data_IF_524196511513
#
_entry.id   IF_524196511513
#
_cell.length_a   1.000
_cell.length_b   1.000
_cell.length_c   1.000
_cell.angle_alpha   90.00
_cell.angle_beta   90.00
_cell.angle_gamma   90.00
#
_symmetry.space_group_name_H-M   'P 1'
#
loop_
_entity.id
_entity.type
_entity.pdbx_description
1 polymer ?
#
# COMPACT_ATOMS: atom_id res chain seq x y z
N UNK A 1 -15.86 71.16 -37.75
CA UNK A 1 -14.30 70.31 -37.23
C UNK A 1 -13.68 70.53 -35.99
N UNK A 2 -14.25 70.69 -35.32
CA UNK A 2 -13.68 69.97 -33.55
C UNK A 2 -14.25 68.58 -33.21
N UNK A 3 -15.04 68.23 -33.16
CA UNK A 3 -15.29 66.86 -32.72
C UNK A 3 -14.90 65.78 -33.52
N UNK A 4 -14.74 65.80 -35.05
CA UNK A 4 -13.93 64.63 -35.51
C UNK A 4 -12.29 64.28 -35.31
N UNK A 5 -11.48 65.35 -34.10
CA UNK A 5 -10.59 65.34 -33.80
C UNK A 5 -10.59 64.62 -32.53
N UNK A 6 -11.24 64.77 -31.92
CA UNK A 6 -11.26 64.42 -30.74
C UNK A 6 -11.94 63.12 -30.39
N UNK A 7 -12.85 62.16 -31.32
CA UNK A 7 -12.99 60.62 -31.37
C UNK A 7 -11.82 60.30 -32.04
N UNK A 8 -11.30 60.85 -33.31
CA UNK A 8 -10.08 59.77 -33.69
C UNK A 8 -8.84 59.95 -32.43
N UNK A 9 -8.84 60.83 -31.75
CA UNK A 9 -7.91 60.44 -30.21
C UNK A 9 -8.26 59.45 -29.64
N UNK A 10 -9.45 59.26 -28.74
CA UNK A 10 -9.65 58.31 -28.18
C UNK A 10 -9.88 57.19 -28.56
N UNK A 11 -10.29 56.91 -30.13
CA UNK A 11 -9.78 55.44 -30.64
C UNK A 11 -8.37 55.32 -30.74
N UNK A 12 -7.58 56.11 -31.32
CA UNK A 12 -5.82 55.79 -31.06
C UNK A 12 -5.52 55.30 -29.16
N UNK A 13 -6.15 55.61 -28.42
CA UNK A 13 -5.96 55.74 -26.69
C UNK A 13 -6.60 54.24 -27.17
N UNK A 14 -7.50 54.14 -26.97
CA UNK A 14 -7.87 52.76 -26.78
C UNK A 14 -7.44 51.26 -27.51
N UNK A 15 -7.20 51.81 -29.19
CA UNK A 15 -6.00 51.09 -29.67
C UNK A 15 -4.47 50.59 -28.59
N UNK A 16 -4.02 51.38 -28.23
CA UNK A 16 -2.86 51.57 -27.71
C UNK A 16 -2.95 50.64 -26.22
N UNK A 17 -3.81 51.26 -25.41
CA UNK A 17 -4.18 50.38 -24.28
C UNK A 17 -4.93 48.85 -24.68
N UNK A 18 -5.30 48.20 -25.51
CA UNK A 18 -5.60 47.17 -26.50
C UNK A 18 -4.41 46.24 -26.72
N UNK A 19 -3.69 46.74 -27.31
CA UNK A 19 -2.18 46.60 -27.64
C UNK A 19 -1.28 45.77 -26.16
N UNK A 20 -1.46 46.76 -25.49
CA UNK A 20 -1.11 46.94 -24.50
C UNK A 20 -1.32 45.89 -23.46
N UNK A 21 -2.50 45.81 -23.39
CA UNK A 21 -3.15 44.52 -22.75
C UNK A 21 -2.43 43.34 -23.11
N UNK A 22 -2.85 42.98 -24.82
CA UNK A 22 -2.51 42.00 -25.60
C UNK A 22 -0.66 41.45 -25.06
N UNK A 23 -0.06 42.35 -25.29
CA UNK A 23 1.59 42.09 -25.20
C UNK A 23 1.59 42.29 -23.86
N UNK A 24 1.09 42.28 -22.69
CA UNK A 24 1.08 42.03 -21.32
C UNK A 24 0.77 40.52 -21.03
N UNK A 25 -0.99 39.61 -21.97
CA UNK A 25 -1.43 38.56 -21.58
C UNK A 25 -0.29 37.79 -22.72
N UNK A 26 0.37 38.19 -23.61
CA UNK A 26 1.32 37.18 -24.74
C UNK A 26 2.92 37.20 -23.74
N UNK A 27 3.33 38.37 -23.08
CA UNK A 27 4.20 38.03 -21.80
C UNK A 27 3.87 37.28 -20.62
N UNK A 28 2.44 37.26 -20.31
CA UNK A 28 2.61 36.29 -19.16
C UNK A 28 2.44 34.39 -20.00
N UNK A 29 1.92 34.63 -21.25
CA UNK A 29 1.57 33.20 -21.88
C UNK A 29 3.07 32.92 -22.08
N UNK A 30 3.98 33.81 -22.21
CA UNK A 30 5.43 33.70 -22.44
C UNK A 30 6.53 32.89 -21.31
N UNK A 31 6.15 33.59 -20.39
CA UNK A 31 6.91 33.03 -18.92
C UNK A 31 6.45 31.57 -18.66
N UNK A 32 5.33 31.11 -18.55
CA UNK A 32 5.31 29.50 -18.63
C UNK A 32 6.28 28.73 -19.54
N UNK A 33 7.41 29.01 -19.25
CA UNK A 33 8.22 27.71 -19.88
C UNK A 33 7.81 26.72 -19.12
N UNK A 34 7.60 25.71 -19.40
CA UNK A 34 7.66 24.16 -18.83
C UNK A 34 8.71 24.34 -17.90
N UNK A 35 8.59 24.24 -16.50
CA UNK A 35 9.92 23.94 -15.09
C UNK A 35 9.94 22.34 -16.13
N UNK A 36 10.98 22.17 -16.85
CA UNK A 36 11.39 20.62 -16.83
C UNK A 36 11.32 20.02 -15.74
N UNK A 37 10.91 19.49 -15.80
CA UNK A 37 10.59 18.95 -14.01
C UNK A 37 12.54 18.09 -14.08
N UNK A 38 13.21 18.91 -13.13
CA UNK A 38 14.12 18.08 -12.78
C UNK A 38 14.68 16.66 -12.68
N UNK A 39 15.28 16.26 -13.80
CA UNK A 39 15.31 14.61 -14.00
C UNK A 39 16.60 13.89 -12.90
N UNK A 40 16.46 13.08 -11.98
CA UNK A 40 17.38 12.34 -11.02
C UNK A 40 18.57 12.10 -11.86
N UNK A 41 19.43 12.35 -11.45
CA UNK A 41 21.11 11.63 -11.91
C UNK A 41 21.01 10.05 -12.56
N UNK A 42 21.19 9.89 -13.41
CA UNK A 42 20.74 8.33 -14.42
C UNK A 42 21.66 7.46 -13.26
N UNK A 43 22.96 7.77 -12.54
CA UNK A 43 23.74 6.61 -12.02
C UNK A 43 23.45 6.94 -10.47
N UNK A 44 22.72 7.75 -10.21
CA UNK A 44 22.41 7.54 -8.66
C UNK A 44 20.47 6.49 -8.94
N UNK A 45 19.88 6.80 -9.81
CA UNK A 45 18.69 5.97 -10.17
C UNK A 45 19.20 4.58 -10.26
N UNK A 46 20.76 4.33 -11.67
CA UNK A 46 21.04 2.81 -11.51
C UNK A 46 21.26 2.70 -10.10
N UNK A 47 22.54 3.46 -9.18
CA UNK A 47 22.79 2.74 -7.79
C UNK A 47 21.79 2.30 -7.04
N UNK A 48 20.10 2.87 -6.92
CA UNK A 48 19.59 2.64 -6.36
C UNK A 48 18.61 1.24 -6.91
N UNK A 49 18.58 1.04 -7.98
CA UNK A 49 17.78 -0.18 -8.29
C UNK A 49 18.51 -1.61 -8.36
N UNK A 50 20.29 -1.40 -8.57
CA UNK A 50 21.21 -2.20 -8.45
C UNK A 50 20.90 -2.72 -6.54
N UNK A 51 21.30 -1.55 -5.98
CA UNK A 51 20.89 -1.81 -4.49
C UNK A 51 19.63 -2.43 -3.97
N UNK A 52 18.72 -1.84 -4.42
CA UNK A 52 17.51 -2.81 -4.61
C UNK A 52 17.23 -4.45 -5.00
N UNK A 53 17.55 -4.63 -6.03
CA UNK A 53 17.97 -5.88 -6.90
C UNK A 53 19.09 -7.07 -6.19
N UNK A 54 19.64 -6.11 -5.33
CA UNK A 54 20.82 -7.39 -4.18
C UNK A 54 20.01 -7.09 -3.27
N UNK A 55 18.91 -6.53 -2.36
CA UNK A 55 18.43 -6.74 -1.75
C UNK A 55 17.41 -7.40 -1.57
N UNK A 56 16.82 -7.82 -2.61
CA UNK A 56 15.85 -8.62 -3.01
C UNK A 56 16.45 -10.31 -2.82
N UNK A 57 17.38 -10.44 -3.63
CA UNK A 57 17.92 -11.65 -4.33
C UNK A 57 19.07 -11.95 -3.22
N UNK A 58 19.80 -11.48 -1.95
CA UNK A 58 21.05 -11.93 -1.09
C UNK A 58 19.79 -11.59 0.26
N UNK A 59 18.85 -10.78 0.52
CA UNK A 59 18.68 -10.92 2.06
C UNK A 59 17.24 -10.87 2.26
N UNK A 60 15.88 -10.77 1.06
CA UNK A 60 14.89 -10.78 1.40
C UNK A 60 14.26 -12.95 0.59
N UNK A 61 14.83 -13.06 -0.28
CA UNK A 61 14.33 -14.04 -1.15
C UNK A 61 15.09 -15.41 -0.44
N UNK A 62 16.72 -15.06 0.24
CA UNK A 62 16.98 -16.28 0.85
C UNK A 62 16.44 -16.56 1.88
N UNK A 63 15.88 -15.55 3.02
CA UNK A 63 15.45 -15.82 3.83
C UNK A 63 14.11 -16.41 4.30
N UNK A 64 13.39 -16.36 3.03
CA UNK A 64 11.72 -16.70 3.12
C UNK A 64 11.65 -17.53 2.06
N UNK A 65 12.60 -17.81 0.99
CA UNK A 65 13.13 -19.27 0.74
C UNK A 65 14.16 -20.22 0.70
N UNK A 66 14.16 -21.30 0.99
CA UNK A 66 13.16 -22.59 0.97
C UNK A 66 12.57 -22.69 2.80
N UNK A 67 13.30 -21.78 3.48
CA UNK A 67 13.27 -22.19 4.89
C UNK A 67 12.22 -21.78 5.26
N UNK A 68 10.94 -21.20 5.27
CA UNK A 68 9.58 -20.93 5.86
C UNK A 68 8.62 -22.38 5.54
N UNK A 69 8.97 -23.11 4.59
CA UNK A 69 7.90 -24.07 3.57
C UNK A 69 7.67 -25.07 4.74
N UNK A 70 6.58 -25.29 5.34
CA UNK A 70 6.06 -26.67 6.13
C UNK A 70 6.01 -27.62 5.04
N UNK A 71 6.88 -28.20 4.93
CA UNK A 71 6.70 -29.49 4.13
C UNK A 71 5.75 -30.91 5.02
N UNK A 72 5.76 -30.54 6.13
CA UNK A 72 4.98 -31.62 7.29
C UNK A 72 3.36 -31.19 7.25
N UNK A 73 3.18 -30.18 7.70
CA UNK A 73 1.94 -29.81 7.46
C UNK A 73 1.03 -29.07 6.73
N UNK A 74 1.68 -28.85 5.22
CA UNK A 74 1.44 -27.63 4.62
C UNK A 74 1.64 -26.12 5.15
N UNK A 75 1.65 -24.97 3.93
CA UNK A 75 1.71 -23.57 4.53
C UNK A 75 3.12 -23.19 4.94
N UNK A 76 3.14 -22.59 5.34
CA UNK A 76 4.49 -21.54 5.61
C UNK A 76 4.69 -21.46 7.74
N UNK A 77 5.62 -22.01 7.49
CA UNK A 77 6.22 -21.34 9.30
C UNK A 77 6.87 -20.38 9.67
N UNK A 78 5.86 -19.49 10.13
CA UNK A 78 6.05 -17.88 10.74
C UNK A 78 6.46 -17.63 11.57
N UNK A 79 7.57 -18.42 12.64
CA UNK A 79 7.89 -17.70 13.96
C UNK A 79 9.16 -18.15 13.95
N UNK A 80 9.63 -16.69 13.64
CA UNK A 80 11.26 -16.79 13.65
C UNK A 80 11.94 -15.24 14.42
N UNK A 81 12.87 -15.57 15.63
CA UNK A 81 13.19 -14.98 16.09
C UNK A 81 13.47 -13.71 15.49
N UNK A 82 14.34 -12.51 16.22
CA UNK A 82 14.95 -11.23 15.70
C UNK A 82 16.07 -11.92 14.61
N UNK A 83 16.53 -13.11 15.22
CA UNK A 83 18.21 -13.39 14.60
C UNK A 83 17.77 -14.29 13.63
N UNK A 84 16.59 -14.86 12.86
CA UNK A 84 15.94 -15.63 11.99
C UNK A 84 16.02 -16.93 12.80
N UNK A 85 16.20 -17.09 13.62
CA UNK A 85 16.03 -18.57 13.94
C UNK A 85 14.42 -19.09 14.26
N UNK A 86 14.22 -20.08 14.08
CA UNK A 86 12.77 -20.52 14.13
C UNK A 86 12.52 -21.43 15.16
N UNK A 87 11.53 -20.82 16.33
CA UNK A 87 11.16 -20.41 17.54
C UNK A 87 10.55 -22.11 17.70
N UNK A 88 10.01 -22.95 16.51
CA UNK A 88 9.01 -23.68 16.83
C UNK A 88 7.77 -23.82 16.09
N UNK A 89 6.99 -24.85 15.91
CA UNK A 89 5.16 -24.80 15.64
C UNK A 89 4.72 -23.09 16.04
N UNK A 90 3.49 -22.86 15.49
CA UNK A 90 2.85 -22.10 16.33
C UNK A 90 1.33 -21.85 15.06
N UNK A 91 0.47 -21.07 15.67
CA UNK A 91 -1.07 -21.12 15.15
C UNK A 91 -0.32 -20.52 13.71
N UNK A 92 -1.11 -20.80 12.80
CA UNK A 92 -0.87 -20.23 11.32
C UNK A 92 -2.27 -19.16 10.64
N UNK A 93 -1.89 -17.86 10.86
CA UNK A 93 -2.77 -16.96 10.55
C UNK A 93 -3.25 -16.86 9.13
N UNK A 94 -4.34 -16.61 8.97
CA UNK A 94 -4.58 -16.15 7.56
C UNK A 94 -4.21 -15.27 6.78
N UNK A 95 -3.79 -14.00 7.64
CA UNK A 95 -3.32 -13.04 6.98
C UNK A 95 -1.64 -12.72 6.53
N UNK A 96 -0.70 -14.02 7.30
CA UNK A 96 0.30 -13.99 6.98
C UNK A 96 0.73 -15.13 5.90
N UNK A 97 -0.58 -16.25 6.27
CA UNK A 97 0.00 -17.35 5.22
C UNK A 97 -0.21 -16.53 3.67
N UNK A 98 -1.63 -16.15 3.32
CA UNK A 98 -2.07 -15.06 2.50
C UNK A 98 -0.94 -14.35 1.71
N UNK A 99 -0.53 -13.41 2.77
CA UNK A 99 0.82 -12.35 1.86
C UNK A 99 1.86 -12.92 1.60
N UNK A 100 2.36 -14.62 2.44
CA UNK A 100 3.80 -15.13 1.65
C UNK A 100 3.17 -16.02 0.36
N UNK A 101 1.79 -16.37 0.10
CA UNK A 101 1.23 -17.08 -1.20
C UNK A 101 1.59 -15.85 -2.08
N UNK A 102 1.26 -14.70 -1.86
CA UNK A 102 1.08 -13.18 -2.45
C UNK A 102 2.57 -12.93 -3.20
N UNK A 103 3.16 -12.73 -1.93
CA UNK A 103 4.77 -12.68 -2.33
C UNK A 103 5.26 -13.64 -2.97
N UNK A 104 5.44 -14.75 -2.82
CA UNK A 104 6.01 -16.17 -4.35
C UNK A 104 4.92 -15.89 -5.56
N UNK A 105 3.91 -15.68 -5.99
CA UNK A 105 2.99 -15.19 -6.77
C UNK A 105 3.87 -14.61 -7.46
N UNK A 106 3.91 -13.11 -6.59
CA UNK A 106 4.46 -11.90 -7.46
C UNK A 106 5.89 -11.72 -7.61
N UNK A 107 6.56 -12.19 -7.12
CA UNK A 107 8.14 -12.79 -7.25
C UNK A 107 8.29 -13.54 -8.69
N UNK A 108 7.41 -14.64 -8.88
CA UNK A 108 7.48 -15.18 -9.84
C UNK A 108 6.61 -14.26 -11.13
N UNK A 109 5.58 -13.84 -11.02
CA UNK A 109 4.85 -12.50 -12.08
C UNK A 109 5.70 -11.48 -12.90
N UNK A 110 6.80 -11.10 -11.17
CA UNK A 110 7.99 -10.13 -11.65
C UNK A 110 8.75 -10.33 -12.45
N UNK A 111 9.06 -11.88 -12.93
CA UNK A 111 10.48 -12.17 -13.11
C UNK A 111 11.45 -12.65 -12.71
N UNK A 112 11.36 -12.04 -11.55
CA UNK A 112 12.63 -12.03 -10.31
C UNK A 112 12.51 -13.63 -10.03
N UNK A 113 11.52 -14.39 -9.87
CA UNK A 113 11.20 -15.17 -9.28
C UNK A 113 11.56 -16.86 -10.31
N UNK A 114 11.97 -17.86 -10.02
CA UNK A 114 12.03 -19.14 -10.81
C UNK A 114 10.62 -20.07 -10.76
N UNK A 115 10.40 -21.05 -11.41
CA UNK A 115 9.49 -22.05 -11.24
C UNK A 115 8.97 -22.73 -9.87
N UNK A 116 10.34 -22.80 -9.05
CA UNK A 116 10.34 -22.91 -7.07
C UNK A 116 9.72 -22.20 -6.50
N UNK A 117 10.14 -20.90 -7.15
CA UNK A 117 8.79 -19.97 -6.25
C UNK A 117 7.13 -20.35 -6.44
N UNK A 118 7.11 -20.27 -7.92
CA UNK A 118 5.89 -20.72 -8.00
C UNK A 118 5.25 -21.81 -7.56
N UNK A 119 5.78 -23.28 -7.15
CA UNK A 119 5.57 -24.19 -6.34
C UNK A 119 5.50 -23.68 -5.12
N UNK A 120 6.18 -22.67 -4.40
CA UNK A 120 5.97 -22.35 -3.02
C UNK A 120 5.00 -21.69 -3.12
N UNK A 121 4.85 -20.71 -3.81
CA UNK A 121 3.42 -20.02 -4.05
C UNK A 121 1.84 -21.68 -3.96
N UNK A 122 2.23 -22.12 -4.76
CA UNK A 122 1.14 -23.36 -5.04
C UNK A 122 0.94 -24.18 -4.22
N UNK A 123 2.26 -24.60 -2.88
CA UNK A 123 2.14 -25.00 -2.00
C UNK A 123 1.35 -24.52 -0.37
N UNK A 124 1.51 -23.07 -0.57
CA UNK A 124 0.69 -22.10 0.20
C UNK A 124 -1.23 -22.14 0.08
N UNK A 125 -1.20 -21.77 -1.57
CA UNK A 125 -2.80 -21.72 -2.12
C UNK A 125 -3.23 -23.14 -1.90
N UNK A 126 -2.53 -24.13 -2.02
CA UNK A 126 -3.22 -25.36 -1.15
C UNK A 126 -3.48 -25.45 0.22
N UNK A 127 -2.97 -25.08 0.79
CA UNK A 127 -3.03 -24.59 2.65
C UNK A 127 -4.45 -23.60 2.52
N UNK A 128 -4.27 -22.85 2.06
CA UNK A 128 -5.35 -21.99 1.70
C UNK A 128 -6.57 -22.26 1.86
N UNK A 129 -6.71 -22.66 0.65
CA UNK A 129 -8.15 -23.72 0.41
C UNK A 129 -7.92 -25.19 0.97
N UNK A 130 -7.55 -25.80 1.53
CA UNK A 130 -7.98 -27.09 2.28
C UNK A 130 -7.57 -27.03 3.52
N UNK A 131 -7.28 -25.74 3.99
CA UNK A 131 -7.11 -25.95 5.62
C UNK A 131 -7.64 -24.34 6.34
N UNK A 132 -7.31 -23.39 5.85
CA UNK A 132 -8.70 -22.32 5.77
C UNK A 132 -9.56 -21.81 5.59
N UNK A 133 -10.10 -22.61 4.21
CA UNK A 133 -11.44 -21.98 4.15
C UNK A 133 -12.25 -22.83 4.60
N UNK A 134 -13.24 -22.17 4.70
CA UNK A 134 -14.29 -23.03 6.09
C UNK A 134 -15.88 -23.29 4.70
N UNK A 135 -15.78 -24.55 4.64
CA UNK A 135 -16.97 -25.39 3.67
C UNK A 135 -18.18 -25.30 4.22
N UNK A 136 -18.22 -25.11 5.10
CA UNK A 136 -19.32 -25.11 5.89
C UNK A 136 -20.50 -23.34 5.41
N UNK A 137 -19.67 -22.46 5.85
CA UNK A 137 -20.07 -21.06 5.94
C UNK A 137 -19.56 -20.31 4.63
N UNK A 138 -18.49 -21.01 3.83
CA UNK A 138 -17.30 -20.79 2.86
C UNK A 138 -16.87 -19.41 3.55
N UNK A 139 -16.04 -18.49 2.88
CA UNK A 139 -14.86 -17.82 3.61
C UNK A 139 -13.67 -17.67 4.26
N UNK A 140 -12.72 -17.83 4.86
CA UNK A 140 -11.79 -18.23 5.32
C UNK A 140 -11.84 -18.06 6.93
N UNK A 141 -11.22 -18.98 7.89
CA UNK A 141 -11.25 -19.06 8.81
C UNK A 141 -9.25 -17.63 9.58
N UNK A 142 -9.94 -17.41 10.53
CA UNK A 142 -8.62 -16.08 10.98
C UNK A 142 -7.52 -17.30 11.17
N UNK A 143 -7.18 -17.92 11.65
CA UNK A 143 -6.15 -18.96 12.39
C UNK A 143 -6.76 -20.79 12.54
N UNK A 144 -5.57 -21.38 12.18
CA UNK A 144 -5.67 -22.70 12.52
C UNK A 144 -4.24 -23.14 13.31
N UNK A 145 -4.37 -24.45 14.14
CA UNK A 145 -3.13 -24.90 14.79
C UNK A 145 -2.58 -24.69 13.94
N UNK A 146 -0.86 -25.35 14.35
CA UNK A 146 -0.21 -25.62 13.33
C UNK A 146 0.30 -27.19 12.69
N UNK A 147 -0.60 -27.20 12.95
CA UNK A 147 -0.83 -28.73 12.04
C UNK A 147 -2.15 -28.55 11.10
N UNK A 148 -2.33 -27.65 10.73
CA UNK A 148 -3.90 -26.82 9.94
C UNK A 148 -5.29 -27.73 10.34
N UNK A 149 -5.23 -28.30 11.55
CA UNK A 149 -6.27 -29.28 11.66
C UNK A 149 -7.33 -28.48 12.32
N UNK A 150 -6.92 -27.46 13.20
CA UNK A 150 -7.81 -27.44 14.37
C UNK A 150 -8.14 -25.80 13.70
N UNK A 151 -9.31 -24.85 13.99
CA UNK A 151 -9.41 -23.71 13.61
C UNK A 151 -9.20 -23.00 15.06
N UNK A 152 -8.64 -22.39 15.42
CA UNK A 152 -7.79 -21.76 16.44
C UNK A 152 -9.02 -20.61 16.66
N UNK A 153 -9.28 -20.14 15.88
CA UNK A 153 -10.09 -18.89 15.47
C UNK A 153 -10.74 -19.02 14.44
N UNK A 154 -11.71 -19.22 14.74
CA UNK A 154 -12.93 -19.77 13.56
C UNK A 154 -13.50 -18.44 12.86
N UNK A 155 -13.65 -17.61 13.81
CA UNK A 155 -14.18 -15.94 13.15
C UNK A 155 -13.58 -15.76 11.83
N UNK A 156 -14.36 -14.57 11.46
CA UNK A 156 -14.53 -13.87 9.97
C UNK A 156 -13.86 -12.71 9.90
N UNK A 157 -12.88 -12.21 9.67
CA UNK A 157 -12.28 -10.50 9.56
C UNK A 157 -12.26 -10.15 8.62
N UNK A 158 -12.52 -9.33 8.29
CA UNK A 158 -12.71 -8.78 6.05
C UNK A 158 -11.25 -8.10 5.51
N UNK A 159 -10.66 -7.82 7.35
CA UNK A 159 -9.06 -7.32 7.02
C UNK A 159 -8.33 -8.98 6.41
N UNK A 160 -8.84 -9.82 6.77
CA UNK A 160 -7.52 -11.29 6.35
C UNK A 160 -8.64 -11.81 4.97
N UNK A 161 -10.04 -11.80 4.73
CA UNK A 161 -10.64 -12.06 3.93
C UNK A 161 -9.90 -11.39 2.36
N UNK A 162 -9.57 -9.74 2.57
CA UNK A 162 -8.94 -8.95 1.41
C UNK A 162 -7.40 -9.86 1.21
N UNK A 163 -6.75 -9.94 2.28
CA UNK A 163 -5.91 -10.55 1.71
C UNK A 163 -5.42 -11.79 1.52
N UNK A 164 -6.62 -12.66 1.69
CA UNK A 164 -6.86 -14.05 0.90
C UNK A 164 -7.49 -13.61 -0.46
N UNK A 165 -8.13 -12.95 -0.93
CA UNK A 165 -8.60 -12.31 -2.10
C UNK A 165 -7.38 -12.08 -2.65
N UNK A 166 -6.66 -11.01 -2.41
CA UNK A 166 -5.43 -10.94 -3.01
C UNK A 166 -4.39 -11.72 -3.48
N UNK A 167 -3.83 -12.56 -2.98
CA UNK A 167 -3.26 -13.91 -2.72
C UNK A 167 -3.88 -14.57 -3.78
N UNK A 168 -5.03 -15.15 -4.00
CA UNK A 168 -5.79 -15.58 -4.65
C UNK A 168 -5.64 -15.30 -6.28
N UNK A 169 -5.80 -13.93 -6.18
CA UNK A 169 -5.71 -12.88 -7.46
C UNK A 169 -4.56 -13.33 -8.05
N UNK A 170 -3.11 -13.40 -7.36
CA UNK A 170 -2.10 -13.05 -7.80
C UNK A 170 -1.58 -14.40 -7.85
N UNK A 171 -1.88 -15.44 -7.28
CA UNK A 171 -1.78 -16.57 -7.75
C UNK A 171 -1.94 -17.56 -8.91
N UNK A 172 -3.66 -17.17 -9.22
CA UNK A 172 -4.59 -17.25 -10.37
C UNK A 172 -3.62 -16.85 -11.17
N UNK A 173 -3.12 -15.89 -11.42
CA UNK A 173 -2.21 -14.60 -12.87
C UNK A 173 -1.07 -15.50 -12.83
N UNK A 174 0.00 -15.99 -11.49
CA UNK A 174 1.32 -16.96 -11.73
C UNK A 174 0.94 -18.10 -12.50
N UNK A 175 -0.22 -19.09 -11.86
CA UNK A 175 -0.34 -20.33 -12.16
C UNK A 175 -1.47 -20.99 -13.44
N UNK A 176 -1.95 -19.59 -14.13
CA UNK A 176 -3.18 -20.18 -14.67
C UNK A 176 -4.63 -20.96 -14.90
N UNK A 177 -4.33 -21.21 -13.23
CA UNK A 177 -5.49 -22.26 -12.77
C UNK A 177 -7.09 -21.32 -12.63
N UNK A 178 -7.47 -22.17 -13.38
CA UNK A 178 -8.95 -21.59 -13.42
C UNK A 178 -9.52 -21.57 -12.28
N UNK A 179 -9.06 -22.85 -10.88
CA UNK A 179 -9.57 -23.01 -9.90
C UNK A 179 -9.36 -22.31 -8.49
N UNK A 180 -8.28 -21.64 -9.12
CA UNK A 180 -7.97 -20.60 -8.50
C UNK A 180 -8.47 -19.06 -8.23
N UNK A 181 -8.52 -19.05 -9.66
CA UNK A 181 -9.42 -17.57 -9.90
C UNK A 181 -11.66 -17.77 -9.52
N UNK A 182 -11.53 -18.97 -9.80
CA UNK A 182 -12.64 -19.51 -9.13
C UNK A 182 -12.99 -19.50 -7.92
N UNK A 183 -12.09 -19.77 -6.86
CA UNK A 183 -12.02 -19.54 -5.71
C UNK A 183 -11.93 -17.99 -5.17
N UNK A 184 -11.19 -17.21 -6.01
CA UNK A 184 -10.67 -15.67 -5.96
C UNK A 184 -12.63 -15.05 -6.32
N UNK A 185 -13.35 -15.63 -7.10
CA UNK A 185 -14.21 -15.13 -7.85
C UNK A 185 -15.61 -15.41 -6.11
N UNK A 186 -15.72 -16.44 -5.85
CA UNK A 186 -16.45 -17.02 -5.04
C UNK A 186 -16.35 -16.29 -3.53
N UNK A 187 -14.94 -16.01 -3.26
CA UNK A 187 -14.89 -15.03 -1.51
C UNK A 187 -15.10 -13.52 -2.40
N UNK A 188 -15.33 -13.17 -3.32
CA UNK A 188 -15.56 -11.89 -3.51
C UNK A 188 -17.12 -11.40 -3.69
N UNK A 189 -18.17 -12.28 -3.91
CA UNK A 189 -19.28 -12.05 -3.83
C UNK A 189 -19.67 -12.84 -2.56
N UNK A 190 -19.04 -13.96 -1.83
CA UNK A 190 -19.51 -14.05 -0.79
C UNK A 190 -19.30 -12.83 0.28
N UNK A 191 -18.45 -11.64 -0.07
CA UNK A 191 -18.14 -10.25 0.91
C UNK A 191 -19.09 -9.55 0.48
N UNK A 192 -19.38 -9.21 -0.98
CA UNK A 192 -20.49 -9.03 -1.39
C UNK A 192 -21.73 -9.10 -0.65
N UNK A 193 -21.95 -10.34 -0.66
CA UNK A 193 -23.68 -10.51 -0.33
C UNK A 193 -23.19 -10.73 1.41
N UNK A 194 -21.99 -10.98 1.99
CA UNK A 194 -22.00 -10.76 3.87
C UNK A 194 -22.00 -9.75 4.68
N UNK A 195 -20.84 -9.01 3.82
CA UNK A 195 -20.24 -7.56 4.57
C UNK A 195 -20.27 -6.29 3.76
N UNK A 196 -20.51 -6.21 2.56
CA UNK A 196 -21.12 -4.61 2.19
C UNK A 196 -21.95 -4.30 2.57
N UNK A 197 -21.79 -2.96 2.99
CA UNK A 197 -22.72 -1.65 3.59
C UNK A 197 -23.57 -0.98 2.49
N UNK A 198 -24.71 -1.74 1.94
CA UNK A 198 -25.37 -1.05 0.78
C UNK A 198 -25.76 0.44 1.88
N UNK A 199 -25.74 0.53 3.19
CA UNK A 199 -26.68 1.90 3.37
C UNK A 199 -25.74 3.29 3.48
N UNK A 200 -24.15 2.97 4.13
CA UNK A 200 -23.16 4.02 4.04
C UNK A 200 -22.01 3.63 3.26
N UNK A 201 -21.72 2.59 2.75
CA UNK A 201 -20.69 1.95 2.10
C UNK A 201 -19.73 1.86 2.52
N UNK A 202 -18.79 0.45 1.56
CA UNK A 202 -17.67 0.24 2.42
C UNK A 202 -18.17 -1.24 3.05
N UNK A 203 -17.38 -1.65 3.89
CA UNK A 203 -17.29 -3.06 4.51
C UNK A 203 -17.70 -3.27 6.02
N UNK A 204 -18.90 -4.20 6.72
CA UNK A 204 -18.41 -4.24 7.76
C UNK A 204 -17.60 -5.46 8.21
N UNK A 205 -16.69 -5.64 8.82
CA UNK A 205 -15.30 -5.77 9.46
C UNK A 205 -15.68 -7.28 10.20
N UNK A 206 -16.53 -7.70 11.52
CA UNK A 206 -16.06 -8.25 11.90
C UNK A 206 -17.11 -9.60 12.10
N UNK A 207 -17.31 -10.87 12.09
CA UNK A 207 -18.30 -11.85 12.29
C UNK A 207 -17.68 -13.37 12.46
N UNK A 208 -19.27 -13.90 13.40
CA UNK A 208 -18.54 -14.91 13.63
C UNK A 208 -17.98 -16.09 12.70
N UNK A 209 -18.08 -17.01 12.99
CA UNK A 209 -17.73 -18.26 11.48
C UNK A 209 -18.81 -18.04 10.73
N UNK A 210 -20.23 -18.29 11.24
CA UNK A 210 -21.57 -17.86 10.46
C UNK A 210 -22.07 -16.93 9.81
N UNK A 211 -20.94 -15.89 9.89
CA UNK A 211 -21.37 -14.46 8.96
C UNK A 211 -22.09 -13.88 9.77
N UNK A 212 -22.86 -14.32 11.49
CA UNK A 212 -23.61 -13.46 12.04
C UNK A 212 -22.34 -12.61 12.48
N UNK A 213 -23.14 -11.53 13.44
CA UNK A 213 -22.53 -10.47 13.73
C UNK A 213 -21.37 -10.74 14.62
N UNK A 214 -20.37 -9.98 14.76
CA UNK A 214 -19.59 -10.37 15.88
C UNK A 214 -19.68 -10.38 17.47
N UNK A 215 -18.73 -10.75 17.85
CA UNK A 215 -19.05 -10.47 19.48
C UNK A 215 -19.14 -9.17 20.14
N UNK A 216 -20.22 -8.79 20.74
CA UNK A 216 -19.67 -7.56 21.86
C UNK A 216 -18.63 -6.99 22.24
N UNK A 217 -18.25 -8.17 22.35
CA UNK A 217 -17.11 -7.61 23.51
C UNK A 217 -16.27 -8.49 22.89
N UNK A 218 -14.60 -7.66 23.21
CA UNK A 218 -13.41 -8.41 23.00
C UNK A 218 -13.40 -8.24 21.22
N UNK A 219 -12.87 -6.81 20.88
CA UNK A 219 -12.96 -6.35 19.29
C UNK A 219 -11.27 -7.02 18.74
N UNK A 220 -11.44 -7.55 17.72
CA UNK A 220 -10.55 -7.84 16.93
C UNK A 220 -9.30 -6.96 16.07
N UNK A 221 -8.27 -6.57 16.17
CA UNK A 221 -7.90 -5.52 15.50
C UNK A 221 -8.12 -3.85 16.01
N UNK A 222 -8.51 -3.99 17.16
CA UNK A 222 -9.36 -2.99 18.03
C UNK A 222 -10.68 -2.06 17.15
N UNK A 223 -11.36 -2.90 16.30
CA UNK A 223 -12.60 -2.51 15.42
C UNK A 223 -13.27 -1.98 16.40
N UNK A 224 -14.27 -1.35 16.34
CA UNK A 224 -14.95 -0.89 17.33
C UNK A 224 -16.39 -1.22 16.83
N UNK A 225 -16.95 -1.64 17.64
CA UNK A 225 -18.21 -2.56 17.76
C UNK A 225 -19.15 -1.66 16.84
N UNK A 226 -19.62 -2.85 15.74
CA UNK A 226 -20.36 -2.39 14.38
C UNK A 226 -19.91 -0.98 13.84
N UNK A 227 -18.68 -1.10 13.76
CA UNK A 227 -18.03 0.30 13.37
C UNK A 227 -16.41 -0.10 12.12
N UNK A 228 -16.29 0.61 11.58
CA UNK A 228 -15.06 0.54 10.73
C UNK A 228 -13.73 1.19 10.80
N UNK A 229 -12.64 0.74 9.99
CA UNK A 229 -11.33 1.05 10.32
C UNK A 229 -10.90 1.57 8.94
N UNK A 230 -10.25 2.90 8.76
CA UNK A 230 -9.68 2.51 7.70
C UNK A 230 -8.55 1.89 6.97
N UNK A 231 -7.82 1.32 8.19
CA UNK A 231 -6.88 0.54 8.06
C UNK A 231 -7.85 -0.97 7.14
N UNK A 232 -8.55 -1.59 7.68
CA UNK A 232 -9.27 -2.42 6.66
C UNK A 232 -9.75 -1.84 5.28
N UNK A 233 -10.09 -1.06 4.76
CA UNK A 233 -10.57 -0.94 3.85
C UNK A 233 -9.20 0.13 2.82
N UNK A 234 -8.51 0.34 3.78
CA UNK A 234 -7.61 0.57 2.82
C UNK A 234 -6.38 -0.74 2.53
N UNK A 235 -6.85 -1.85 2.96
CA UNK A 235 -6.18 -2.81 2.19
C UNK A 235 -7.10 -3.19 1.44
N UNK A 236 -8.08 -3.28 1.87
CA UNK A 236 -9.35 -3.62 0.32
C UNK A 236 -9.15 -2.98 -0.89
N UNK A 237 -7.97 -2.04 -0.99
CA UNK A 237 -7.78 -1.44 -2.18
C UNK A 237 -7.00 -2.52 -3.61
N UNK A 238 -6.09 -3.04 -2.45
CA UNK A 238 -4.90 -4.19 -2.98
C UNK A 238 -5.91 -5.18 -3.78
N UNK A 239 -6.88 -5.86 -2.90
CA UNK A 239 -6.88 -7.20 -3.80
C UNK A 239 -7.96 -6.70 -4.62
N UNK A 240 -9.12 -5.28 -4.69
CA UNK A 240 -10.14 -4.78 -5.73
C UNK A 240 -9.02 -4.54 -7.04
N UNK A 241 -8.64 -3.78 -6.92
CA UNK A 241 -7.72 -3.49 -7.77
C UNK A 241 -6.58 -4.41 -8.75
N UNK A 242 -6.44 -5.73 -7.55
CA UNK A 242 -5.77 -6.82 -8.89
C UNK A 242 -6.77 -7.49 -9.23
N UNK A 243 -8.39 -7.54 -8.56
CA UNK A 243 -9.55 -8.75 -8.94
C UNK A 243 -9.92 -8.20 -9.85
N UNK A 244 -9.94 -6.50 -10.09
CA UNK A 244 -11.12 -5.90 -11.14
C UNK A 244 -9.94 -6.08 -12.18
N UNK A 245 -8.38 -5.85 -12.46
CA UNK A 245 -7.90 -6.48 -14.11
C UNK A 245 -7.82 -8.07 -13.90
N UNK A 246 -8.10 -8.60 -13.14
CA UNK A 246 -8.14 -10.16 -13.44
C UNK A 246 -9.76 -10.55 -13.77
N UNK A 247 -10.28 -9.67 -13.39
CA UNK A 247 -11.97 -10.44 -13.86
C UNK A 247 -12.43 -9.56 -14.84
N UNK A 248 -11.91 -8.24 -14.47
CA UNK A 248 -13.19 -7.53 -16.02
C UNK A 248 -14.49 -6.92 -15.37
N UNK A 249 -14.85 -7.72 -14.36
CA UNK A 249 -16.38 -7.77 -13.80
C UNK A 249 -16.44 -6.28 -13.29
N UNK A 250 -17.30 -5.58 -13.93
CA UNK A 250 -18.08 -4.10 -13.85
C UNK A 250 -18.57 -3.77 -12.08
N UNK A 251 -19.15 -4.78 -11.43
CA UNK A 251 -19.32 -4.86 -10.30
C UNK A 251 -17.83 -4.97 -9.06
N UNK A 252 -16.95 -5.64 -9.43
CA UNK A 252 -15.94 -5.30 -9.14
C UNK A 252 -15.31 -3.61 -8.91
N UNK A 253 -15.19 -3.27 -10.18
CA UNK A 253 -14.64 -1.94 -10.65
C UNK A 253 -15.55 -0.93 -9.90
N UNK A 254 -16.98 -0.69 -9.72
CA UNK A 254 -17.93 -0.12 -8.54
C UNK A 254 -17.77 0.21 -7.37
N UNK A 255 -17.49 -1.36 -6.63
CA UNK A 255 -16.53 -1.58 -5.45
C UNK A 255 -15.44 -0.95 -5.59
N UNK A 256 -15.03 -1.26 -6.15
CA UNK A 256 -13.09 -0.62 -5.94
C UNK A 256 -13.76 1.06 -6.40
N UNK A 257 -14.30 1.67 -7.09
CA UNK A 257 -14.47 3.44 -7.21
C UNK A 257 -14.98 3.87 -5.70
N UNK A 258 -16.25 3.06 -4.55
CA UNK A 258 -16.37 3.04 -3.64
C UNK A 258 -15.22 3.15 -2.89
N UNK A 259 -14.35 2.11 -2.45
CA UNK A 259 -13.19 2.71 -1.82
C UNK A 259 -12.36 3.76 -2.09
N UNK A 260 -11.93 3.96 -3.43
CA UNK A 260 -11.02 4.99 -3.60
C UNK A 260 -12.18 6.15 -3.07
N UNK A 261 -13.62 6.46 -3.16
CA UNK A 261 -14.14 7.71 -2.81
C UNK A 261 -14.34 7.39 -0.56
N UNK A 262 -14.07 6.34 -0.15
CA UNK A 262 -14.11 5.98 1.10
C UNK A 262 -12.47 6.69 1.84
N UNK A 263 -11.51 5.79 0.72
CA UNK A 263 -10.31 6.32 1.24
C UNK A 263 -9.57 7.79 0.87
N UNK A 264 -9.99 8.56 0.16
CA UNK A 264 -10.10 9.64 0.10
C UNK A 264 -10.72 10.79 0.46
N UNK A 265 -11.90 10.76 0.75
CA UNK A 265 -12.79 11.37 1.68
C UNK A 265 -13.59 11.17 3.13
N UNK A 266 -13.72 10.06 2.95
CA UNK A 266 -14.41 9.75 4.73
C UNK A 266 -13.51 9.07 5.65
N UNK A 267 -12.23 8.60 5.52
CA UNK A 267 -10.93 8.84 6.24
C UNK A 267 -10.29 9.64 6.80
N UNK A 268 -10.39 11.19 5.85
CA UNK A 268 -9.50 11.49 5.73
C UNK A 268 -10.13 13.12 6.58
N UNK A 269 -8.85 13.79 7.08
CA UNK A 269 -9.26 15.01 8.04
C UNK A 269 -8.39 15.96 7.21
N UNK A 270 -9.07 16.40 6.57
CA UNK A 270 -8.72 17.86 5.19
C UNK A 270 -8.41 18.76 6.09
N UNK A 271 -8.58 19.12 7.32
CA UNK A 271 -8.58 20.39 8.05
C UNK A 271 -7.19 19.99 8.94
N UNK A 272 -6.51 18.73 9.00
CA UNK A 272 -5.21 18.64 9.38
C UNK A 272 -4.25 17.82 8.68
N UNK A 273 -4.79 17.43 6.88
CA UNK A 273 -4.08 17.07 6.29
C UNK A 273 -3.09 14.95 6.69
N UNK A 274 -4.16 14.38 7.44
CA UNK A 274 -3.85 13.50 7.96
C UNK A 274 -5.26 12.35 7.64
N UNK A 275 -4.95 11.15 7.66
CA UNK A 275 -6.36 10.54 8.28
C UNK A 275 -6.65 9.67 9.38
N UNK A 276 -7.16 9.39 10.02
CA UNK A 276 -7.88 8.77 11.25
C UNK A 276 -8.35 7.64 10.82
N UNK A 277 -8.18 6.25 11.80
CA UNK A 277 -8.15 4.90 11.99
C UNK A 277 -9.57 4.05 11.70
N UNK A 278 -10.43 4.99 13.14
CA UNK A 278 -11.39 4.45 13.25
C UNK A 278 -12.72 5.56 13.53
N UNK A 279 -14.10 4.27 12.76
CA UNK A 279 -15.07 5.17 12.51
C UNK A 279 -16.21 4.30 12.88
N UNK A 280 -17.77 5.04 13.42
CA UNK A 280 -18.86 4.52 13.44
C UNK A 280 -19.27 4.29 12.41
N UNK A 281 -19.79 2.66 11.96
CA UNK A 281 -20.83 2.24 10.49
C UNK A 281 -21.08 3.15 9.44
N UNK A 282 -21.87 4.89 9.85
CA UNK A 282 -22.06 5.75 9.06
C UNK A 282 -20.72 7.02 8.49
N UNK A 283 -19.77 6.25 8.93
CA UNK A 283 -18.32 7.13 8.49
C UNK A 283 -17.66 8.17 10.12
N UNK A 284 -18.95 8.05 10.74
CA UNK A 284 -18.76 9.23 11.84
C UNK A 284 -17.60 9.21 12.41
N UNK A 285 -16.14 9.78 12.39
CA UNK A 285 -15.01 9.78 12.85
C UNK A 285 -14.98 9.63 14.63
N UNK A 286 -14.46 8.38 14.99
CA UNK A 286 -14.08 8.18 17.02
C UNK A 286 -13.09 8.68 16.86
N UNK A 287 -13.03 10.25 17.52
CA UNK A 287 -11.78 11.13 17.91
C UNK A 287 -11.04 10.76 19.44
N UNK A 288 -11.48 9.54 20.01
CA UNK A 288 -11.06 9.50 21.51
C UNK A 288 -9.47 9.94 21.47
N UNK A 289 -8.81 10.25 22.34
CA UNK A 289 -7.51 10.79 22.17
C UNK A 289 -7.00 9.43 22.31
N UNK A 290 -6.97 8.29 22.81
CA UNK A 290 -6.54 7.00 22.07
C UNK A 290 -6.78 6.41 20.88
N UNK A 291 -7.83 6.92 19.92
CA UNK A 291 -7.76 6.65 18.50
C UNK A 291 -7.26 7.63 17.65
N UNK A 292 -7.78 8.81 18.32
CA UNK A 292 -7.13 10.32 16.94
C UNK A 292 -5.38 10.18 16.87
N UNK A 293 -4.67 9.58 16.61
CA UNK A 293 -2.99 9.37 16.27
C UNK A 293 -2.82 9.28 14.79
N UNK A 294 -1.83 10.01 14.16
CA UNK A 294 -1.73 9.98 13.28
C UNK A 294 -0.47 8.76 12.98
N UNK A 295 -0.82 7.60 11.85
CA UNK A 295 -0.22 6.85 11.56
C UNK A 295 0.48 7.05 9.91
N UNK A 296 2.12 7.14 10.49
CA UNK A 296 2.61 8.14 8.97
C UNK A 296 2.69 7.11 7.83
N UNK A 297 2.87 5.61 7.99
CA UNK A 297 3.13 4.60 7.37
C UNK A 297 1.65 3.96 6.27
N UNK A 298 0.58 4.74 7.23
CA UNK A 298 -0.99 3.91 7.03
C UNK A 298 -1.21 5.13 5.46
N UNK A 299 -0.65 6.69 5.98
CA UNK A 299 -1.40 7.97 5.19
C UNK A 299 -0.80 7.82 4.13
N UNK A 300 0.82 7.33 4.03
CA UNK A 300 1.62 6.75 3.02
C UNK A 300 1.14 6.12 2.06
N UNK A 301 1.07 4.97 2.45
CA UNK A 301 0.36 3.76 1.93
C UNK A 301 -1.23 4.14 0.92
N UNK A 302 -1.80 4.68 1.89
CA UNK A 302 -2.94 5.15 1.06
C UNK A 302 -2.81 5.56 -0.05
N UNK A 303 -1.65 6.80 -0.50
CA UNK A 303 -1.28 7.57 -1.58
C UNK A 303 -1.29 6.55 -2.62
N UNK A 304 -0.33 5.81 -2.57
CA UNK A 304 0.21 4.88 -3.65
C UNK A 304 -0.75 3.81 -3.85
N UNK A 305 -1.78 3.47 -2.99
CA UNK A 305 -2.89 2.47 -3.26
C UNK A 305 -3.94 3.50 -3.97
N UNK A 306 -3.84 4.42 -3.58
CA UNK A 306 -5.16 5.45 -4.25
C UNK A 306 -4.82 5.49 -5.63
N UNK A 307 -3.27 5.68 -5.71
CA UNK A 307 -2.81 6.03 -7.40
C UNK A 307 -2.98 4.79 -7.89
N UNK A 308 -2.95 3.72 -8.03
CA UNK A 308 -2.74 1.78 -8.40
C UNK A 308 -4.64 1.76 -8.62
N UNK A 309 -5.73 1.84 -7.65
CA UNK A 309 -6.68 1.78 -8.22
C UNK A 309 -7.12 2.58 -8.95
N UNK A 310 -7.05 3.82 -8.94
CA UNK A 310 -7.55 5.25 -10.16
C UNK A 310 -6.80 4.38 -11.47
N UNK A 311 -5.76 3.72 -11.59
CA UNK A 311 -5.47 3.36 -12.60
C UNK A 311 -6.15 2.11 -13.45
N UNK A 312 -6.21 1.08 -12.23
CA UNK A 312 -6.98 -0.07 -12.06
C UNK A 312 -8.86 0.06 -12.56
N UNK A 313 -9.30 1.27 -12.10
CA UNK A 313 -10.65 2.08 -12.71
C UNK A 313 -11.02 2.49 -13.60
N UNK A 314 -9.34 2.83 -14.17
CA UNK A 314 -9.91 3.38 -15.57
C UNK A 314 -9.52 5.05 -15.21
N UNK A 315 -10.10 5.56 -13.83
CA UNK A 315 -9.90 7.13 -13.45
C UNK A 315 -8.57 8.08 -13.33
N UNK A 316 -8.49 8.94 -13.72
CA UNK A 316 -7.21 9.87 -13.85
C UNK A 316 -6.85 10.55 -12.26
N UNK A 317 -5.56 9.80 -12.03
CA UNK A 317 -4.94 10.55 -11.02
C UNK A 317 -5.01 12.27 -10.50
N UNK A 318 -5.23 13.16 -11.64
CA UNK A 318 -4.75 14.50 -11.59
C UNK A 318 -5.91 15.25 -10.30
N UNK A 319 -7.39 14.63 -10.15
CA UNK A 319 -7.92 15.16 -9.19
C UNK A 319 -7.83 15.14 -7.79
N UNK A 320 -6.95 14.12 -7.72
CA UNK A 320 -6.26 13.56 -6.14
C UNK A 320 -4.66 13.96 -6.15
N UNK A 321 -4.22 14.62 -7.30
CA UNK A 321 -2.95 15.10 -6.92
C UNK A 321 -2.98 16.13 -5.85
N UNK A 322 -3.63 16.55 -5.47
CA UNK A 322 -3.38 17.88 -4.19
C UNK A 322 -3.56 16.87 -2.83
N UNK A 323 -4.43 16.27 -2.91
CA UNK A 323 -5.12 15.39 -1.94
C UNK A 323 -3.62 14.23 -1.26
N UNK A 324 -3.20 13.54 -2.66
CA UNK A 324 -1.78 13.04 -2.73
C UNK A 324 -0.09 13.75 -2.04
N UNK A 325 -0.01 14.78 -2.48
CA UNK A 325 0.87 15.74 -1.73
C UNK A 325 0.61 16.48 -0.54
N UNK A 326 -1.03 16.70 -0.03
CA UNK A 326 -1.20 17.12 1.50
C UNK A 326 -0.78 15.60 2.32
N UNK A 327 -0.78 14.45 1.98
CA UNK A 327 -0.79 13.17 3.12
C UNK A 327 0.96 12.96 2.95
N UNK A 328 1.43 12.90 2.03
CA UNK A 328 2.80 12.84 1.95
C UNK A 328 3.55 13.97 2.45
N UNK A 329 3.56 15.09 2.26
CA UNK A 329 4.20 16.23 2.62
C UNK A 329 3.80 16.08 4.07
N UNK A 330 2.85 16.34 4.94
CA UNK A 330 2.20 15.95 6.30
C UNK A 330 3.26 14.65 6.51
N UNK A 331 3.76 13.38 6.12
CA UNK A 331 3.66 12.62 6.57
C UNK A 331 5.71 13.01 6.71
N UNK A 332 6.21 13.70 5.39
CA UNK A 332 7.41 14.58 5.40
C UNK A 332 7.87 15.33 6.32
N UNK A 333 6.98 16.11 7.10
CA UNK A 333 7.20 17.40 7.71
C UNK A 333 7.23 16.76 9.17
N UNK A 334 6.35 16.13 9.67
CA UNK A 334 6.03 15.36 10.68
C UNK A 334 6.64 14.05 11.44
N UNK A 335 6.89 13.19 10.36
CA UNK A 335 7.09 11.58 10.41
C UNK A 335 8.52 11.21 9.48
N UNK A 336 8.98 12.35 8.96
CA UNK A 336 10.20 11.90 8.63
C UNK A 336 11.54 12.34 9.36
N UNK A 337 12.82 11.40 9.27
CA UNK A 337 13.70 11.55 9.72
C UNK A 337 14.40 12.52 8.78
N UNK A 338 15.26 13.91 8.97
CA UNK A 338 15.45 14.34 8.11
C UNK A 338 17.26 14.58 8.18
N UNK A 339 17.72 14.11 9.00
CA UNK A 339 19.06 13.77 9.89
C UNK A 339 19.33 12.67 9.33
N UNK A 340 18.38 11.29 9.09
CA UNK A 340 18.80 10.14 8.75
C UNK A 340 18.52 9.14 7.23
N UNK A 341 17.59 10.16 7.55
CA UNK A 341 16.36 9.15 6.16
C UNK A 341 15.29 8.56 7.24
N UNK A 342 14.41 8.05 6.11
CA UNK A 342 12.96 6.94 6.80
C UNK A 342 12.51 7.66 7.61
N UNK A 343 11.01 7.23 7.61
CA UNK A 343 9.76 7.30 8.54
C UNK A 343 10.02 7.12 9.34
N UNK A 344 9.50 8.14 10.29
CA UNK A 344 8.87 7.33 11.95
C UNK A 344 7.68 6.42 12.07
N UNK A 345 7.26 5.75 12.83
CA UNK A 345 5.94 5.16 13.56
C UNK A 345 4.65 6.19 13.45
N UNK A 346 5.02 6.69 14.44
CA UNK A 346 2.67 7.86 14.69
C UNK A 346 3.88 8.63 15.33
N UNK A 347 2.74 9.65 15.22
CA UNK A 347 2.60 10.89 16.19
C UNK A 347 1.02 11.53 16.46
N UNK A 348 1.26 12.32 17.03
CA UNK A 348 -0.10 13.12 17.10
C UNK A 348 -0.57 14.48 16.37
N UNK A 349 -1.70 15.01 15.48
CA UNK A 349 -2.03 15.98 14.55
C UNK A 349 -1.04 17.02 14.82
N UNK A 350 -0.43 17.70 13.88
CA UNK A 350 0.36 18.97 13.59
C UNK A 350 1.45 18.88 14.34
N UNK A 351 1.83 17.77 15.12
CA UNK A 351 3.13 17.51 16.10
C UNK A 351 4.30 16.83 15.50
N UNK A 352 5.40 16.95 16.16
CA UNK A 352 6.59 16.31 15.64
C UNK A 352 6.26 14.95 16.15
N UNK A 353 6.57 13.65 15.18
CA UNK A 353 6.62 12.43 15.82
C UNK A 353 6.89 12.08 17.35
N UNK A 354 6.32 11.13 17.75
CA UNK A 354 6.32 10.49 19.29
C UNK A 354 6.80 9.24 19.73
N UNK A 355 6.36 8.65 18.49
CA UNK A 355 6.46 7.22 18.38
C UNK A 355 7.64 6.85 17.16
N UNK A 356 9.21 7.27 18.03
CA UNK A 356 9.97 7.81 16.95
C UNK A 356 11.21 6.28 16.73
N UNK A 357 10.45 4.93 17.01
CA UNK A 357 11.16 4.02 16.09
C UNK A 357 10.82 3.64 14.41
N UNK A 358 11.63 2.85 13.88
CA UNK A 358 11.87 2.94 12.68
C UNK A 358 10.86 1.32 12.39
N UNK A 359 10.02 1.59 11.54
CA UNK A 359 9.04 0.23 11.67
C UNK A 359 9.35 -0.39 10.16
N UNK A 360 9.76 -1.50 10.26
CA UNK A 360 9.73 -2.07 8.77
C UNK A 360 9.11 -1.51 7.36
N UNK A 361 7.65 -2.00 8.09
CA UNK A 361 6.56 -2.02 6.72
C UNK A 361 6.59 -0.15 6.86
N UNK A 362 6.80 1.03 7.53
CA UNK A 362 6.21 2.01 7.41
C UNK A 362 7.24 2.51 6.35
N UNK A 363 8.82 1.77 6.48
CA UNK A 363 9.78 2.31 5.42
C UNK A 363 9.51 1.66 3.97
N UNK A 364 9.13 0.43 4.33
CA UNK A 364 8.73 -0.24 2.68
C UNK A 364 7.57 0.76 2.05
N UNK A 365 6.92 1.33 2.52
CA UNK A 365 5.50 2.01 1.97
C UNK A 365 5.87 3.58 2.01
N UNK A 366 7.03 3.92 2.39
CA UNK A 366 7.52 5.18 2.24
C UNK A 366 8.34 4.99 1.29
N UNK A 367 8.83 3.79 0.67
CA UNK A 367 10.02 3.93 -0.55
C UNK A 367 8.91 4.01 -1.90
N UNK A 368 7.79 3.13 -1.69
CA UNK A 368 6.51 3.35 -2.59
C UNK A 368 6.22 4.13 -3.10
N UNK A 369 5.77 4.91 -2.09
CA UNK A 369 4.97 6.48 -2.09
C UNK A 369 5.60 7.31 -2.53
N UNK A 370 6.80 7.48 -2.07
CA UNK A 370 7.68 8.11 -2.25
C UNK A 370 8.38 8.49 -3.98
N UNK A 371 8.20 7.07 -4.17
CA UNK A 371 8.89 7.06 -5.98
C UNK A 371 7.52 7.18 -6.82
N UNK A 372 6.22 6.89 -6.56
CA UNK A 372 4.99 7.39 -6.69
C UNK A 372 4.78 8.72 -7.03
N UNK A 373 5.31 9.39 -6.36
CA UNK A 373 4.87 10.93 -5.80
C UNK A 373 5.70 11.12 -6.95
N UNK A 374 7.18 11.42 -7.08
CA UNK A 374 7.61 11.92 -7.95
C UNK A 374 7.46 11.62 -9.62
N UNK A 375 6.88 9.92 -9.53
CA UNK A 375 6.86 9.50 -11.03
C UNK A 375 5.36 10.79 -11.40
N UNK A 376 4.11 11.24 -10.82
CA UNK A 376 3.27 11.57 -10.89
C UNK A 376 3.41 13.49 -11.06
N UNK A 377 4.22 13.41 -10.46
CA UNK A 377 4.39 15.28 -10.22
C UNK A 377 5.80 15.82 -10.47
N UNK A 378 6.71 15.27 -10.91
CA UNK A 378 8.15 15.48 -10.85
C UNK A 378 9.05 16.24 -10.11
N UNK A 379 8.59 16.41 -9.13
CA UNK A 379 8.76 17.25 -8.17
C UNK A 379 10.56 16.42 -7.25
N UNK A 380 11.68 17.19 -7.07
CA UNK A 380 13.03 16.33 -6.54
C UNK A 380 12.97 16.10 -5.20
N UNK A 381 12.04 16.95 -4.30
CA UNK A 381 11.68 16.78 -2.82
C UNK A 381 11.42 15.44 -2.67
N UNK A 382 10.62 14.43 -3.52
CA UNK A 382 9.79 13.21 -3.33
C UNK A 382 11.23 12.23 -3.58
N UNK A 383 12.21 12.50 -4.50
CA UNK A 383 13.38 11.71 -5.15
C UNK A 383 14.46 12.01 -4.44
N UNK A 384 14.35 12.75 -3.60
CA UNK A 384 15.63 12.81 -2.05
C UNK A 384 14.77 12.39 -1.11
N UNK A 385 14.17 12.42 -0.54
CA UNK A 385 13.24 11.45 0.49
C UNK A 385 13.61 10.04 -0.06
N UNK A 386 12.79 9.79 -1.02
CA UNK A 386 13.30 8.29 -1.72
C UNK A 386 14.61 7.92 -1.43
N UNK A 387 15.85 8.62 -2.06
CA UNK A 387 17.15 8.04 -1.75
C UNK A 387 17.46 8.07 -0.35
N UNK A 388 16.98 8.95 0.50
CA UNK A 388 17.44 9.10 2.01
C UNK A 388 16.82 7.83 2.52
N UNK A 389 15.71 7.70 2.30
CA UNK A 389 14.93 6.27 3.03
C UNK A 389 15.49 5.16 2.35
N UNK A 390 16.18 4.97 1.03
CA UNK A 390 16.28 3.78 0.48
C UNK A 390 17.66 3.92 1.45
N UNK A 391 19.10 5.01 1.68
CA UNK A 391 20.18 4.46 2.37
C UNK A 391 19.91 4.13 3.69
N UNK A 392 19.03 4.99 4.28
CA UNK A 392 18.66 4.40 5.44
C UNK A 392 18.32 2.86 5.94
N UNK A 393 17.44 2.19 4.82
CA UNK A 393 16.75 0.94 4.51
C UNK A 393 18.18 0.41 4.19
N UNK A 394 18.73 0.44 3.19
CA UNK A 394 20.06 -0.38 3.18
C UNK A 394 21.08 -0.55 4.52
N UNK A 395 21.28 0.47 4.78
CA UNK A 395 22.14 1.06 5.87
C UNK A 395 21.91 0.40 7.44
N UNK A 396 20.55 0.16 7.90
CA UNK A 396 19.67 0.29 9.14
C UNK A 396 18.56 -0.83 9.04
N UNK A 397 18.02 -0.81 8.12
CA UNK A 397 16.77 -1.68 8.49
C UNK A 397 17.29 -3.09 7.85
N UNK A 398 17.92 -3.16 6.85
CA UNK A 398 18.49 -4.66 6.55
C UNK A 398 19.83 -5.26 7.39
N UNK A 399 19.15 -6.48 7.30
CA UNK A 399 20.10 -8.04 8.45
C UNK A 399 21.01 -8.46 7.25
N UNK A 400 21.86 -7.83 6.85
CA UNK A 400 22.81 -8.60 6.02
C UNK A 400 23.29 -10.05 6.73
N UNK A 401 23.34 -9.79 7.80
CA UNK A 401 23.97 -11.03 8.58
C UNK A 401 22.75 -12.61 8.89
N UNK A 402 21.65 -11.92 9.59
CA UNK A 402 20.45 -12.54 9.23
C UNK A 402 19.59 -13.30 8.53
N UNK A 403 19.65 -12.30 7.29
CA UNK A 403 18.24 -12.14 6.16
C UNK A 403 17.42 -10.95 6.87
N UNK A 404 16.22 -11.11 5.82
CA UNK A 404 15.03 -10.42 5.59
C UNK A 404 15.53 -8.75 6.62
N UNK A 405 14.72 -7.82 6.53
CA UNK A 405 14.91 -6.72 7.38
C UNK A 405 14.40 -7.01 8.96
N UNK A 406 15.01 -5.88 9.60
CA UNK A 406 14.74 -5.85 11.35
C UNK A 406 13.47 -5.36 11.39
N UNK A 407 12.68 -6.11 12.30
CA UNK A 407 11.32 -5.63 12.52
C UNK A 407 11.10 -3.95 12.91
N UNK A 408 11.92 -3.72 13.82
CA UNK A 408 11.86 -2.37 14.24
C UNK A 408 13.30 -1.82 14.75
N UNK A 409 13.72 -0.80 14.43
CA UNK A 409 14.93 -0.19 14.71
C UNK A 409 14.95 1.02 15.51
N UNK A 410 15.21 1.37 16.71
CA UNK A 410 14.79 2.25 18.04
C UNK A 410 15.73 3.45 17.54
N UNK A 411 15.66 5.12 18.01
CA UNK A 411 16.26 5.77 17.42
C UNK A 411 17.54 5.46 18.13
N UNK A 412 17.77 5.25 19.07
CA UNK A 412 19.40 4.43 19.14
C UNK A 412 20.27 3.96 18.68
N UNK A 413 19.30 2.88 17.51
CA UNK A 413 20.13 2.22 16.60
C UNK A 413 19.98 1.07 16.88
N UNK A 414 19.11 0.50 17.82
CA UNK A 414 19.17 -0.99 18.05
C UNK A 414 18.01 -1.13 17.09
N UNK A 415 18.18 -2.69 16.86
CA UNK A 415 17.28 -3.60 16.08
C UNK A 415 16.63 -4.53 17.03
N UNK A 416 15.08 -4.63 16.87
CA UNK A 416 13.93 -5.47 17.82
C UNK A 416 13.08 -6.07 16.55
N UNK A 417 12.67 -6.99 17.08
CA UNK A 417 11.52 -7.82 17.21
C UNK A 417 11.28 -8.92 16.09
N UNK A 418 10.44 -9.68 15.74
CA UNK A 418 10.76 -10.88 15.26
C UNK A 418 10.80 -10.80 13.73
N UNK A 419 11.47 -11.52 13.10
CA UNK A 419 11.87 -11.41 11.53
C UNK A 419 10.53 -12.31 11.09
N UNK A 420 9.90 -13.42 11.46
CA UNK A 420 8.69 -13.71 11.20
C UNK A 420 7.62 -14.26 12.26
N UNK A 421 6.11 -13.50 12.23
CA UNK A 421 4.93 -13.58 13.26
C UNK A 421 3.91 -13.72 12.55
N UNK A 422 2.80 -13.45 13.11
CA UNK A 422 1.68 -13.40 12.79
C UNK A 422 1.49 -12.12 11.94
N UNK A 423 2.23 -11.02 11.62
CA UNK A 423 2.38 -9.86 11.16
C UNK A 423 3.22 -9.69 10.45
N UNK A 424 4.43 -10.05 10.34
CA UNK A 424 5.33 -9.97 9.96
C UNK A 424 5.91 -10.86 8.74
N UNK A 425 5.79 -10.68 7.36
CA UNK A 425 5.88 -12.16 6.59
C UNK A 425 6.42 -10.87 5.59
N UNK A 426 7.34 -11.72 4.20
CA UNK A 426 7.58 -10.77 3.13
C UNK A 426 7.07 -9.90 2.46
N UNK A 427 5.78 -9.69 2.78
CA UNK A 427 4.71 -8.51 2.06
C UNK A 427 5.21 -7.29 1.92
N UNK A 428 5.43 -6.43 3.11
CA UNK A 428 5.50 -5.37 2.62
C UNK A 428 6.77 -4.58 2.11
N UNK A 429 7.98 -5.48 2.68
CA UNK A 429 9.45 -5.27 2.39
C UNK A 429 9.67 -5.78 0.69
N UNK A 430 9.24 -6.85 0.63
CA UNK A 430 9.21 -7.67 -1.17
C UNK A 430 8.55 -7.11 -1.79
N UNK A 431 7.15 -6.34 -1.23
CA UNK A 431 6.33 -5.39 -2.36
C UNK A 431 7.08 -4.18 -2.75
N UNK A 432 7.63 -3.56 -1.49
CA UNK A 432 8.23 -2.34 -1.89
C UNK A 432 9.22 -2.34 -2.83
N UNK A 433 10.23 -3.33 -2.26
CA UNK A 433 11.71 -4.13 -3.33
C UNK A 433 10.78 -3.58 -4.98
N UNK A 434 9.87 -4.86 -5.59
CA UNK A 434 9.53 -5.21 -6.57
C UNK A 434 9.07 -4.22 -7.28
N UNK A 435 7.63 -3.80 -6.69
CA UNK A 435 7.53 -1.88 -6.91
C UNK A 435 8.08 -0.83 -7.74
N UNK A 436 9.31 -0.91 -6.75
CA UNK A 436 10.65 0.20 -6.63
C UNK A 436 11.44 -0.19 -7.79
N UNK A 437 11.91 -2.04 -7.94
CA UNK A 437 12.42 -1.78 -9.44
C UNK A 437 11.78 -2.28 -10.24
N UNK A 438 10.18 -1.70 -10.83
CA UNK A 438 9.74 -1.86 -11.92
C UNK A 438 9.60 -0.54 -12.13
N UNK A 439 9.09 0.58 -11.09
CA UNK A 439 9.27 1.95 -11.51
C UNK A 439 10.38 2.53 -12.18
N UNK A 440 11.69 1.91 -11.18
CA UNK A 440 12.95 2.56 -12.21
C UNK A 440 13.45 2.14 -13.43
N UNK A 441 12.86 0.67 -13.54
CA UNK A 441 12.85 0.19 -14.88
C UNK A 441 12.56 0.94 -15.91
N UNK A 442 11.22 1.11 -15.82
CA UNK A 442 10.57 2.03 -16.68
C UNK A 442 10.73 3.52 -17.14
N UNK A 443 11.43 4.20 -15.68
CA UNK A 443 11.97 5.37 -15.89
C UNK A 443 13.92 5.50 -16.54
N UNK A 444 14.33 4.54 -16.70
CA UNK A 444 15.57 4.08 -17.53
C UNK A 444 15.34 3.82 -18.71
N UNK A 445 13.86 3.00 -18.87
CA UNK A 445 13.64 3.15 -20.80
C UNK A 445 13.13 4.43 -21.56
N UNK A 446 12.62 5.05 -19.95
CA UNK A 446 12.17 6.35 -20.92
C UNK A 446 13.53 7.17 -21.41
N UNK A 447 14.10 7.46 -20.12
CA UNK A 447 15.51 8.35 -20.67
C UNK A 447 16.28 8.16 -21.74
N UNK A 448 16.24 6.42 -21.99
CA UNK A 448 17.03 5.78 -23.65
C UNK A 448 16.28 5.87 -24.84
N UNK A 449 14.85 6.51 -24.86
CA UNK A 449 14.37 6.86 -25.75
C UNK A 449 14.15 8.13 -26.40
N UNK A 450 14.64 9.54 -25.38
CA UNK A 450 14.91 11.02 -25.93
C UNK A 450 16.10 10.99 -26.00
N UNK A 451 17.53 10.12 -26.10
CA UNK A 451 18.77 10.30 -27.13
C UNK A 451 18.77 9.91 -28.49
#
# INVERSE_FOLDING_TARGET
MLDRKASRLRLAGQFKEMRMQALLVLAIVFCALPVRAAVPPAVEVERVRVGLERILNENIVPFWYPQVIDEKNGGYQLNHDSNGTFQGPSDKALVTQARTVWFFSRLYNSGYGGPEHLAAAEHGYAFLRDQLWDDEFGGFVWSVDATGQIATRPHKHLYAQGFALYALTEFATASKKAEAAGLAAELFYLLEEKAHDATYGGYMEWFRRDWGPGPKTGTYMSTPIDGKLMNTHLHLLEPFTTYAELSGDDLVRERLIELILVQSNAVLRKELGACTDKYARDWTPLLDPAYARVSYGHDIENVWLLIEACRAAGLPNGPLTDLYRQLVDYALRYGFDHERGGFYDAGNFAQPADAKSKVWWVQAEGLVALLYMYELTGELKYWQAFVATYDWIEGQQVDWRHGDWHASVAPSGVASGAKANAWKSPYHNGRAVLKCLQILTQMNRGASTVE
#
